data_IF_815243683105
#
_entry.id   IF_815243683105
#
_cell.length_a   1.000
_cell.length_b   1.000
_cell.length_c   1.000
_cell.angle_alpha   90.00
_cell.angle_beta   90.00
_cell.angle_gamma   90.00
#
_symmetry.space_group_name_H-M   'P 1'
#
loop_
_entity.id
_entity.type
_entity.pdbx_description
1 polymer ?
#
# COMPACT_ATOMS: atom_id res chain seq x y z
N UNK A 1 -6.25 18.81 30.22
CA UNK A 1 -4.89 19.05 29.66
C UNK A 1 -5.25 18.74 28.22
N UNK A 2 -4.13 19.80 27.62
CA UNK A 2 -4.07 20.14 25.80
C UNK A 2 -2.71 19.53 26.04
N UNK A 3 -2.44 18.59 25.13
CA UNK A 3 -1.24 18.16 24.50
C UNK A 3 -0.81 18.88 23.22
N UNK A 4 -0.02 18.90 22.85
CA UNK A 4 0.75 19.79 21.82
C UNK A 4 1.70 18.44 20.38
N UNK A 5 0.99 18.90 19.58
CA UNK A 5 1.51 17.63 18.47
C UNK A 5 3.05 18.01 17.54
N UNK A 6 3.98 18.35 18.51
CA UNK A 6 5.09 19.19 17.62
C UNK A 6 6.39 17.46 18.13
N UNK A 7 6.01 16.55 18.07
CA UNK A 7 7.11 15.13 18.46
C UNK A 7 6.87 14.48 17.25
N UNK A 8 7.77 13.68 17.02
CA UNK A 8 8.06 12.75 16.23
C UNK A 8 7.35 11.75 16.71
N UNK A 9 6.91 10.72 16.14
CA UNK A 9 5.75 9.85 16.67
C UNK A 9 7.42 8.77 17.01
N UNK A 10 6.96 8.85 18.09
CA UNK A 10 7.83 7.33 18.76
C UNK A 10 6.78 5.70 18.57
N UNK A 11 7.84 5.08 18.18
CA UNK A 11 7.55 3.47 18.03
C UNK A 11 7.90 2.81 19.02
N UNK A 12 6.74 1.81 19.98
CA UNK A 12 7.76 0.92 20.53
C UNK A 12 8.11 -0.34 20.03
N UNK A 13 8.01 -0.79 18.64
CA UNK A 13 8.53 -1.31 17.84
C UNK A 13 8.76 -1.20 16.40
N UNK A 14 9.86 -1.54 16.37
CA UNK A 14 10.39 -1.06 14.53
C UNK A 14 9.59 -1.21 13.66
N UNK A 15 9.22 -2.75 13.63
CA UNK A 15 8.62 -3.26 12.55
C UNK A 15 6.85 -3.74 13.99
N UNK A 16 5.95 -4.00 12.53
CA UNK A 16 4.76 -4.64 13.01
C UNK A 16 4.76 -5.72 12.06
N UNK A 17 4.29 -6.87 11.86
CA UNK A 17 4.02 -7.83 10.81
C UNK A 17 2.59 -8.37 11.21
N UNK A 18 1.49 -8.07 9.86
CA UNK A 18 0.52 -8.32 10.05
C UNK A 18 -0.28 -9.32 9.05
N UNK A 19 -1.16 -10.16 9.47
CA UNK A 19 -1.03 -11.33 8.59
C UNK A 19 -2.60 -11.76 8.95
N UNK A 20 -3.21 -11.57 7.55
CA UNK A 20 -4.96 -12.70 7.80
C UNK A 20 -4.64 -13.78 7.62
N UNK A 21 -5.21 -14.80 8.82
CA UNK A 21 -4.69 -15.92 8.80
C UNK A 21 -5.93 -16.97 8.59
N UNK A 22 -5.95 -17.75 7.38
CA UNK A 22 -6.74 -19.44 7.51
C UNK A 22 -6.03 -20.47 7.92
N UNK A 23 -5.26 -20.63 7.90
CA UNK A 23 -4.46 -21.95 8.13
C UNK A 23 -3.61 -21.81 9.36
N UNK A 24 -3.62 -21.76 10.33
CA UNK A 24 -2.60 -21.73 11.78
C UNK A 24 -1.28 -22.16 11.23
N UNK A 25 -1.03 -23.18 10.84
CA UNK A 25 -0.01 -24.22 10.27
C UNK A 25 0.91 -23.14 9.41
N UNK A 26 0.85 -22.58 8.20
CA UNK A 26 1.31 -21.76 7.76
C UNK A 26 1.89 -20.46 8.09
N UNK A 27 0.60 -20.17 8.84
CA UNK A 27 1.23 -19.02 9.84
C UNK A 27 2.35 -18.79 10.73
N UNK A 28 2.07 -20.12 11.12
CA UNK A 28 3.39 -20.55 12.56
C UNK A 28 4.72 -20.89 11.75
N UNK A 29 4.46 -21.55 10.65
CA UNK A 29 6.05 -21.84 9.42
C UNK A 29 5.91 -19.72 9.47
N UNK A 30 5.63 -19.38 8.76
CA UNK A 30 5.60 -17.98 8.44
C UNK A 30 6.17 -16.65 9.82
N UNK A 31 6.15 -17.16 10.68
CA UNK A 31 5.99 -16.40 12.10
C UNK A 31 7.90 -16.95 12.23
N UNK A 32 7.73 -18.25 12.21
CA UNK A 32 8.82 -19.07 12.49
C UNK A 32 10.28 -18.70 11.58
N UNK A 33 10.46 -18.09 10.21
CA UNK A 33 10.60 -17.94 9.44
C UNK A 33 11.12 -16.41 9.66
N UNK A 34 10.07 -15.01 9.88
CA UNK A 34 10.25 -14.19 10.02
C UNK A 34 11.48 -14.11 11.49
N UNK A 35 11.05 -14.85 12.56
CA UNK A 35 12.18 -15.10 14.06
C UNK A 35 13.26 -15.36 13.24
N UNK A 36 13.83 -16.72 12.79
CA UNK A 36 15.42 -17.06 12.19
C UNK A 36 16.13 -15.83 11.26
N UNK A 37 15.22 -15.37 10.49
CA UNK A 37 15.35 -14.09 9.60
C UNK A 37 15.92 -12.53 10.60
N UNK A 38 15.80 -12.49 12.16
CA UNK A 38 16.03 -11.91 12.85
C UNK A 38 15.12 -10.92 13.07
N UNK A 39 13.62 -10.65 13.08
CA UNK A 39 11.98 -10.29 13.72
C UNK A 39 12.58 -10.34 15.01
N UNK A 40 13.24 -10.34 15.68
CA UNK A 40 12.68 -10.89 16.89
C UNK A 40 11.39 -9.92 18.10
N UNK A 41 11.14 -10.69 18.92
CA UNK A 41 9.37 -10.40 19.27
C UNK A 41 9.98 -8.87 20.42
N UNK A 42 11.49 -8.24 20.57
CA UNK A 42 12.00 -7.13 21.34
C UNK A 42 11.36 -5.99 20.56
N UNK A 43 11.61 -5.98 19.13
CA UNK A 43 11.50 -5.19 17.98
C UNK A 43 10.27 -5.27 16.81
N UNK A 44 9.81 -6.79 16.74
CA UNK A 44 8.81 -6.79 16.07
C UNK A 44 7.27 -7.52 16.90
N UNK A 45 6.37 -6.61 16.46
CA UNK A 45 5.12 -6.97 16.90
C UNK A 45 4.16 -8.02 15.89
N UNK A 46 3.86 -9.15 16.27
CA UNK A 46 3.26 -10.19 15.14
C UNK A 46 1.64 -9.63 15.51
N UNK A 47 0.94 -9.65 14.25
CA UNK A 47 -0.41 -9.02 14.60
C UNK A 47 -1.30 -10.33 13.55
N UNK A 48 -2.32 -10.73 14.00
CA UNK A 48 -2.99 -11.58 13.24
C UNK A 48 -4.77 -11.50 13.69
N UNK A 49 -5.08 -11.32 12.05
CA UNK A 49 -6.52 -11.63 11.81
C UNK A 49 -7.05 -13.04 11.59
N UNK A 50 -8.02 -13.79 12.60
CA UNK A 50 -8.09 -14.93 12.65
C UNK A 50 -9.10 -15.27 11.42
N UNK A 51 -9.35 -15.54 9.95
CA UNK A 51 -9.80 -16.24 9.18
C UNK A 51 -10.66 -17.68 9.26
N UNK A 52 -9.72 -18.08 9.89
CA UNK A 52 -9.87 -20.02 9.72
C UNK A 52 -11.31 -20.31 10.06
N UNK A 53 -11.85 -19.91 10.98
CA UNK A 53 -13.63 -20.26 10.85
C UNK A 53 -14.64 -19.22 10.09
N UNK A 54 -13.97 -18.95 9.01
CA UNK A 54 -14.77 -17.31 7.68
C UNK A 54 -14.33 -16.51 7.98
N UNK A 55 -14.80 -15.97 6.67
CA UNK A 55 -13.70 -14.59 6.66
C UNK A 55 -14.45 -13.20 6.72
N UNK A 56 -14.46 -13.21 8.22
CA UNK A 56 -14.73 -12.09 9.21
C UNK A 56 -14.22 -10.63 8.24
N UNK A 57 -13.13 -10.84 8.21
CA UNK A 57 -12.17 -9.92 7.28
C UNK A 57 -11.80 -10.16 5.85
N UNK A 58 -11.94 -8.99 4.98
CA UNK A 58 -10.89 -9.18 3.51
C UNK A 58 -9.75 -8.56 3.48
N UNK A 59 -8.90 -8.11 2.58
CA UNK A 59 -7.81 -7.62 2.06
C UNK A 59 -7.78 -6.23 2.54
N UNK A 60 -9.23 -5.96 2.63
CA UNK A 60 -9.53 -4.40 2.52
C UNK A 60 -10.05 -3.71 3.85
N UNK A 61 -11.11 -4.69 4.73
CA UNK A 61 -10.99 -4.10 6.01
C UNK A 61 -10.45 -4.68 7.02
N UNK A 62 -9.61 -5.69 7.06
CA UNK A 62 -8.44 -6.51 7.37
C UNK A 62 -7.05 -5.72 7.83
N UNK A 63 -6.84 -4.92 6.55
CA UNK A 63 -5.58 -4.42 6.31
C UNK A 63 -6.20 -3.14 7.21
N UNK A 64 -7.05 -1.74 7.00
CA UNK A 64 -7.53 -1.11 7.71
C UNK A 64 -7.26 -1.15 9.00
N UNK A 65 -7.80 -2.82 9.96
CA UNK A 65 -7.83 -2.96 11.06
C UNK A 65 -5.84 -2.89 11.61
N UNK A 66 -5.30 -3.31 10.84
CA UNK A 66 -4.17 -3.51 11.04
C UNK A 66 -3.10 -2.04 10.96
N UNK A 67 -3.29 -1.42 9.45
CA UNK A 67 -2.70 -0.26 9.81
C UNK A 67 -3.20 0.99 11.11
N UNK A 68 -4.23 0.71 11.64
CA UNK A 68 -5.28 1.79 12.88
C UNK A 68 -4.71 1.29 13.87
N UNK A 69 -3.74 -0.13 13.80
CA UNK A 69 -3.22 -0.55 14.95
C UNK A 69 -1.84 -1.26 15.84
N UNK A 70 -1.35 -1.12 14.35
CA UNK A 70 -0.03 -1.67 14.41
C UNK A 70 1.04 -0.52 15.00
N UNK A 71 1.46 -0.94 15.63
CA UNK A 71 2.70 0.32 16.57
C UNK A 71 4.09 0.27 16.35
N UNK A 72 4.20 -0.45 14.92
CA UNK A 72 5.45 -0.92 14.33
C UNK A 72 5.61 0.40 13.91
N UNK A 73 7.30 1.30 13.96
CA UNK A 73 7.69 2.32 12.75
C UNK A 73 7.09 2.11 11.26
N UNK A 74 7.35 0.55 10.90
CA UNK A 74 7.34 0.01 9.85
C UNK A 74 6.23 -1.07 9.99
N UNK A 75 5.38 -1.15 9.03
CA UNK A 75 3.82 -2.09 8.80
C UNK A 75 4.22 -3.02 8.02
N UNK A 76 4.16 -3.82 7.66
CA UNK A 76 4.24 -5.09 7.50
C UNK A 76 3.23 -5.68 6.90
N UNK A 77 2.66 -5.96 5.82
CA UNK A 77 1.51 -6.69 5.56
C UNK A 77 1.59 -7.78 4.86
N UNK A 78 1.76 -9.12 5.21
CA UNK A 78 1.89 -10.44 4.03
C UNK A 78 1.05 -11.46 4.47
N UNK A 79 0.61 -12.16 3.17
CA UNK A 79 0.42 -13.52 3.09
C UNK A 79 0.76 -14.16 4.27
N UNK A 80 0.15 -15.29 4.67
CA UNK A 80 0.49 -16.28 5.88
C UNK A 80 1.98 -17.24 4.95
N UNK A 81 1.49 -17.58 3.61
CA UNK A 81 2.34 -18.53 2.66
C UNK A 81 3.42 -18.19 2.49
N UNK A 82 4.07 -17.34 2.42
CA UNK A 82 5.53 -16.56 2.66
C UNK A 82 6.20 -16.73 3.50
N UNK A 83 7.48 -17.15 3.51
CA UNK A 83 8.57 -17.40 3.77
C UNK A 83 10.23 -16.66 3.90
N UNK A 84 11.02 -16.11 4.68
CA UNK A 84 12.02 -15.55 4.64
C UNK A 84 13.10 -16.70 4.22
N UNK A 85 13.38 -16.90 3.23
CA UNK A 85 14.39 -17.99 2.98
C UNK A 85 15.37 -17.51 2.76
N UNK A 86 15.70 -16.10 1.95
CA UNK A 86 16.94 -15.81 1.70
C UNK A 86 17.42 -14.71 1.93
N UNK A 87 16.81 -13.49 1.78
CA UNK A 87 16.92 -11.94 2.51
C UNK A 87 16.24 -12.37 4.23
N UNK A 88 16.66 -11.11 4.90
CA UNK A 88 16.35 -11.01 6.34
C UNK A 88 16.47 -9.36 6.78
N UNK A 89 16.00 -9.00 7.93
CA UNK A 89 16.10 -8.05 8.68
C UNK A 89 16.64 -6.94 8.09
N UNK A 90 18.19 -7.68 8.28
CA UNK A 90 19.24 -6.65 8.37
C UNK A 90 18.96 -5.96 6.64
N UNK A 91 18.53 -7.18 5.44
CA UNK A 91 18.14 -6.61 3.72
C UNK A 91 17.53 -5.63 3.71
N UNK A 92 16.46 -6.28 5.09
CA UNK A 92 15.18 -5.18 4.80
C UNK A 92 15.46 -3.46 4.96
N UNK A 93 16.21 -3.61 6.27
CA UNK A 93 16.47 -2.12 6.48
C UNK A 93 17.57 -1.62 5.72
N UNK A 94 18.21 -2.11 4.94
CA UNK A 94 19.39 -1.87 4.17
C UNK A 94 18.84 -0.94 2.88
N UNK A 95 17.52 -1.82 2.50
CA UNK A 95 16.13 -1.63 1.49
C UNK A 95 15.73 -0.09 1.93
N UNK A 96 15.14 -0.36 3.26
CA UNK A 96 14.44 0.72 3.87
C UNK A 96 15.68 1.88 3.51
N UNK A 97 16.75 1.98 4.23
CA UNK A 97 17.69 3.44 4.05
C UNK A 97 17.77 3.70 2.49
N UNK A 98 17.81 2.22 1.67
CA UNK A 98 18.09 3.27 0.36
C UNK A 98 17.37 3.76 -0.25
N UNK A 99 15.77 3.22 0.60
CA UNK A 99 14.96 4.51 -0.21
C UNK A 99 14.73 5.68 0.50
N UNK A 100 15.40 5.99 1.34
CA UNK A 100 14.82 7.24 2.48
C UNK A 100 16.22 8.02 1.62
N UNK A 101 16.79 7.68 1.13
CA UNK A 101 18.13 8.59 0.46
C UNK A 101 17.84 8.97 -1.06
N UNK A 102 17.39 7.72 -1.46
CA UNK A 102 16.17 7.77 -3.25
C UNK A 102 15.55 8.92 -2.92
N UNK A 103 14.58 8.44 -2.34
CA UNK A 103 13.00 9.49 -2.04
C UNK A 103 12.64 9.58 -1.01
N UNK A 104 12.72 10.65 0.03
CA UNK A 104 11.79 10.41 1.55
C UNK A 104 10.38 10.50 1.51
N UNK A 105 9.66 10.73 0.21
CA UNK A 105 8.31 10.75 0.02
C UNK A 105 7.69 9.37 -0.25
N UNK A 106 8.48 7.83 0.08
CA UNK A 106 8.31 6.75 -0.35
C UNK A 106 6.97 6.73 0.84
N UNK A 107 6.26 5.99 0.76
CA UNK A 107 5.77 5.15 2.08
C UNK A 107 4.70 3.49 1.75
N UNK A 108 4.92 3.24 0.08
CA UNK A 108 5.00 1.47 0.53
C UNK A 108 5.99 1.22 -0.49
N UNK A 109 5.93 -0.12 0.02
CA UNK A 109 7.03 -0.82 -0.74
C UNK A 109 6.28 -2.56 -0.60
N UNK A 110 7.21 -3.23 -1.73
CA UNK A 110 6.43 -4.25 -1.69
C UNK A 110 7.67 -5.36 -2.86
N UNK A 111 7.81 -6.47 -3.34
CA UNK A 111 9.00 -7.42 -3.36
C UNK A 111 8.19 -7.75 -5.06
N UNK A 112 7.09 -7.55 -5.24
CA UNK A 112 6.45 -7.65 -6.37
C UNK A 112 5.85 -6.37 -7.17
N UNK A 113 5.67 -6.40 -8.35
CA UNK A 113 4.89 -5.18 -8.88
C UNK A 113 4.92 -5.01 -10.67
N UNK A 114 4.55 -3.87 -11.02
CA UNK A 114 4.23 -3.20 -12.28
C UNK A 114 4.69 -2.20 -12.28
N UNK A 115 5.64 -1.78 -13.09
CA UNK A 115 6.54 -0.28 -13.48
C UNK A 115 5.19 0.68 -14.68
N UNK A 116 5.99 1.39 -15.07
CA UNK A 116 4.75 1.50 -16.43
C UNK A 116 5.23 0.85 -17.58
N UNK A 117 3.95 0.43 -18.63
CA UNK A 117 3.58 0.25 -19.56
C UNK A 117 4.02 -1.25 -19.77
N UNK A 118 3.57 -1.89 -18.60
CA UNK A 118 3.72 -3.51 -17.98
C UNK A 118 5.30 -3.62 -18.12
N UNK A 119 6.12 -2.96 -17.25
CA UNK A 119 6.96 -3.28 -17.12
C UNK A 119 7.17 -3.97 -15.49
N UNK A 120 7.58 -5.30 -16.08
CA UNK A 120 7.88 -6.31 -14.50
C UNK A 120 8.75 -6.09 -13.72
N UNK A 121 8.41 -5.67 -12.55
CA UNK A 121 9.52 -5.50 -11.40
C UNK A 121 9.16 -6.43 -10.13
N UNK A 122 10.18 -7.88 -9.82
CA UNK A 122 9.86 -8.47 -8.56
C UNK A 122 11.42 -9.01 -8.55
N UNK A 123 11.20 -9.74 -7.35
CA UNK A 123 12.55 -10.12 -6.39
C UNK A 123 11.81 -11.37 -5.96
N UNK A 124 11.47 -12.90 -6.59
CA UNK A 124 10.63 -13.30 -5.64
C UNK A 124 11.06 -15.11 -6.08
N UNK A 125 11.15 -16.11 -5.29
CA UNK A 125 10.89 -17.42 -5.48
C UNK A 125 9.77 -17.74 -5.29
N UNK A 126 8.83 -18.63 -6.16
CA UNK A 126 7.25 -18.94 -6.11
C UNK A 126 7.15 -19.94 -7.18
N UNK A 127 5.58 -20.76 -6.89
CA UNK A 127 6.04 -22.40 -8.34
C UNK A 127 6.46 -21.55 -8.99
N UNK A 128 6.38 -20.63 -9.96
CA UNK A 128 6.53 -20.16 -11.50
C UNK A 128 7.73 -20.38 -11.73
N UNK A 129 9.25 -20.04 -10.35
CA UNK A 129 10.98 -20.46 -10.71
C UNK A 129 11.18 -19.86 -8.50
N UNK A 130 12.28 -20.18 -9.28
CA UNK A 130 13.22 -19.72 -8.05
C UNK A 130 14.06 -18.48 -8.54
N UNK A 131 14.25 -17.99 -7.57
CA UNK A 131 15.36 -16.57 -7.59
C UNK A 131 15.20 -15.70 -8.97
N UNK A 132 13.79 -15.66 -9.85
CA UNK A 132 13.24 -14.49 -10.17
C UNK A 132 13.70 -13.22 -9.84
N UNK A 133 14.40 -12.56 -10.84
CA UNK A 133 14.66 -10.97 -10.99
C UNK A 133 13.94 -10.38 -12.12
N UNK A 134 13.60 -9.11 -11.97
CA UNK A 134 12.96 -8.47 -12.87
C UNK A 134 13.35 -7.00 -12.68
N UNK A 135 13.51 -6.11 -13.86
CA UNK A 135 13.83 -4.78 -13.50
C UNK A 135 14.96 -4.34 -13.10
N UNK A 136 15.17 -3.28 -13.23
CA UNK A 136 16.56 -2.44 -12.05
C UNK A 136 15.80 -1.99 -10.27
N UNK A 137 16.28 -2.34 -9.58
CA UNK A 137 15.42 -2.37 -8.12
C UNK A 137 16.42 -1.29 -7.42
N UNK A 138 15.69 -0.42 -6.49
CA UNK A 138 14.82 -0.21 -6.42
C UNK A 138 14.17 0.50 -7.82
N UNK A 139 12.60 0.20 -7.88
CA UNK A 139 11.58 0.99 -8.82
C UNK A 139 10.58 1.27 -8.32
N UNK A 140 10.02 2.95 -8.71
CA UNK A 140 8.72 3.11 -8.62
C UNK A 140 7.86 2.62 -9.78
N UNK A 141 6.89 2.34 -8.84
CA UNK A 141 5.48 1.50 -8.78
C UNK A 141 4.03 2.07 -8.77
N UNK A 142 3.32 1.44 -9.43
CA UNK A 142 1.71 1.84 -9.41
C UNK A 142 0.72 0.53 -8.47
N UNK A 143 1.46 -0.08 -8.68
CA UNK A 143 0.75 -1.31 -8.09
C UNK A 143 1.88 -2.62 -7.40
N UNK A 144 1.29 -3.02 -6.55
CA UNK A 144 1.87 -3.93 -5.82
C UNK A 144 1.44 -5.31 -5.68
N UNK A 145 2.26 -6.46 -5.52
CA UNK A 145 1.99 -7.76 -5.45
C UNK A 145 1.01 -7.76 -3.62
N UNK A 146 0.22 -8.38 -3.54
CA UNK A 146 -0.32 -8.84 -2.30
C UNK A 146 0.28 -9.51 -1.19
N UNK A 147 1.32 -10.50 -1.85
CA UNK A 147 2.66 -11.26 -0.78
C UNK A 147 3.21 -10.79 0.04
N UNK A 148 3.55 -9.97 -0.04
CA UNK A 148 4.36 -8.77 1.05
C UNK A 148 4.37 -7.13 0.70
N UNK A 149 3.67 -6.58 1.64
CA UNK A 149 3.92 -4.81 1.22
C UNK A 149 4.55 -3.91 3.03
N UNK A 150 5.53 -3.53 2.69
CA UNK A 150 6.19 -2.67 3.33
C UNK A 150 5.09 -0.85 3.65
N UNK A 151 4.89 -0.53 4.64
CA UNK A 151 4.75 0.63 5.01
C UNK A 151 4.98 1.55 5.57
N UNK A 152 5.07 2.70 5.99
CA UNK A 152 5.78 3.63 6.67
C UNK A 152 4.25 4.25 7.60
N UNK A 153 4.16 3.60 8.94
CA UNK A 153 3.58 4.08 9.71
C UNK A 153 3.37 5.61 9.58
N UNK A 154 4.34 6.36 9.95
CA UNK A 154 4.02 7.59 9.69
C UNK A 154 3.03 8.46 8.62
N UNK A 155 3.07 7.69 7.72
CA UNK A 155 2.66 8.01 6.16
C UNK A 155 0.65 7.99 6.16
N UNK A 156 0.32 7.24 7.17
CA UNK A 156 -0.75 7.26 7.74
C UNK A 156 -1.95 7.17 6.76
N UNK A 157 -1.32 6.15 5.96
CA UNK A 157 -2.40 5.29 4.65
C UNK A 157 -3.51 4.50 5.16
N UNK A 158 -4.49 4.54 4.88
CA UNK A 158 -6.08 3.75 4.87
C UNK A 158 -6.49 3.24 3.19
N UNK A 159 -6.64 1.82 3.34
CA UNK A 159 -7.61 1.75 2.39
C UNK A 159 -8.78 2.18 2.24
N UNK A 160 -9.55 1.99 0.80
CA UNK A 160 -10.87 2.36 0.15
C UNK A 160 -11.58 1.64 1.37
N UNK A 161 -12.83 2.28 1.95
CA UNK A 161 -13.63 1.90 2.70
C UNK A 161 -14.42 1.19 1.92
N UNK A 162 -15.01 1.28 0.44
CA UNK A 162 -15.90 0.96 -0.51
C UNK A 162 -15.85 -0.14 -1.09
N UNK A 163 -14.35 -0.34 -1.11
CA UNK A 163 -13.88 -1.58 -1.84
C UNK A 163 -13.54 -2.93 -0.50
N UNK A 164 -13.89 -4.30 -1.58
CA UNK A 164 -14.01 -5.77 -0.80
C UNK A 164 -13.27 -6.76 -1.43
N UNK A 165 -12.96 -7.91 -0.96
CA UNK A 165 -12.28 -8.75 -0.89
C UNK A 165 -11.19 -9.31 -1.08
N UNK A 166 -10.02 -10.14 -1.63
CA UNK A 166 -8.81 -10.31 -1.70
C UNK A 166 -8.07 -10.25 -2.31
N UNK A 167 -8.25 -8.94 -3.51
CA UNK A 167 -7.57 -8.84 -4.28
C UNK A 167 -7.51 -7.14 -4.69
N UNK A 168 -6.50 -6.59 -5.42
CA UNK A 168 -6.21 -5.46 -5.32
C UNK A 168 -6.12 -4.38 -4.79
N UNK A 169 -5.53 -4.79 -3.16
CA UNK A 169 -5.97 -4.03 -2.37
C UNK A 169 -4.42 -3.32 -1.98
N UNK A 170 -3.11 -3.98 -1.98
CA UNK A 170 -2.18 -3.16 -2.68
C UNK A 170 -1.84 -2.38 -3.49
N UNK A 171 -2.29 -2.93 -4.49
CA UNK A 171 -2.38 -1.82 -5.42
C UNK A 171 -3.45 -0.49 -5.05
N UNK A 172 -4.80 -0.39 -4.58
CA UNK A 172 -5.10 0.43 -3.73
C UNK A 172 -4.61 1.22 -3.48
N UNK A 173 -3.81 0.68 -1.75
CA UNK A 173 -3.08 0.96 -1.48
C UNK A 173 -1.70 2.18 -1.74
N UNK A 174 -0.77 1.83 -3.06
CA UNK A 174 -0.29 2.55 -3.72
C UNK A 174 -1.45 3.27 -4.45
N UNK A 175 -2.35 3.77 -4.44
CA UNK A 175 -2.98 4.50 -5.61
C UNK A 175 -3.66 5.74 -4.31
N UNK A 176 -3.75 5.23 -3.07
CA UNK A 176 -3.91 5.94 -1.85
C UNK A 176 -2.71 7.24 -1.72
N UNK A 177 -1.68 6.09 -1.25
CA UNK A 177 -0.86 6.90 -1.26
C UNK A 177 -0.13 7.78 -2.36
N UNK A 178 -0.45 7.53 -3.79
CA UNK A 178 -0.21 8.74 -4.82
C UNK A 178 -1.01 9.96 -4.55
N UNK A 179 -2.19 9.09 -4.04
CA UNK A 179 -3.59 11.17 -3.91
C UNK A 179 -3.17 11.58 -2.42
N UNK A 180 -2.05 11.07 -1.66
CA UNK A 180 -1.99 11.49 -0.31
C UNK A 180 -0.09 12.54 -0.77
N UNK A 181 0.07 12.42 -1.93
CA UNK A 181 1.41 13.22 -2.41
C UNK A 181 2.81 11.85 -1.87
N UNK A 182 2.50 10.57 -1.68
CA UNK A 182 3.60 9.65 -1.38
C UNK A 182 3.91 8.83 -2.51
N UNK A 183 5.04 8.29 -2.40
CA UNK A 183 5.50 7.15 -3.72
C UNK A 183 5.35 5.75 -3.40
N UNK A 184 5.20 4.94 -3.99
CA UNK A 184 5.43 2.90 -3.37
C UNK A 184 6.22 3.01 -5.04
N UNK A 185 7.01 1.82 -4.36
CA UNK A 185 8.48 1.25 -4.93
C UNK A 185 7.91 -0.38 -4.81
N UNK A 186 8.62 -1.13 -5.85
CA UNK A 186 9.25 -2.45 -5.58
C UNK A 186 10.62 -2.30 -5.24
N UNK A 187 10.98 -3.13 -4.16
CA UNK A 187 12.49 -3.48 -3.62
C UNK A 187 13.31 -4.53 -4.06
N UNK A 188 14.57 -4.41 -3.72
CA UNK A 188 14.94 -5.94 -3.44
C UNK A 188 15.13 -6.91 -2.12
N UNK A 189 13.82 -7.29 -2.34
CA UNK A 189 13.80 -7.84 -1.26
C UNK A 189 13.02 -9.61 -1.49
N UNK A 190 14.22 -10.23 -1.34
CA UNK A 190 14.05 -11.99 -1.96
C UNK A 190 13.64 -13.20 -0.83
N UNK A 191 11.88 -13.03 -1.28
CA UNK A 191 11.51 -14.46 -0.17
C UNK A 191 10.57 -15.40 -0.86
N UNK A 192 10.96 -16.27 -0.22
CA UNK A 192 9.87 -17.53 -0.76
C UNK A 192 8.01 -17.46 -0.78
N UNK A 193 7.40 -17.46 -1.84
CA UNK A 193 6.04 -17.38 -2.18
C UNK A 193 5.19 -18.73 -2.29
N UNK A 194 4.74 -19.74 -1.43
CA UNK A 194 4.80 -21.03 -1.51
C UNK A 194 3.14 -21.22 -2.80
N UNK A 195 2.34 -19.91 -2.55
CA UNK A 195 1.07 -19.88 -4.05
C UNK A 195 1.94 -19.41 -5.21
N UNK A 196 1.58 -19.27 -6.16
CA UNK A 196 1.05 -18.79 -7.36
C UNK A 196 0.07 -17.66 -7.76
N UNK A 197 -0.90 -17.73 -6.42
CA UNK A 197 -1.97 -16.37 -7.13
C UNK A 197 -3.05 -17.25 -8.03
N UNK A 198 -4.12 -16.75 -8.01
CA UNK A 198 -5.29 -16.94 -9.24
C UNK A 198 -6.27 -15.90 -10.03
N UNK A 199 -6.47 -16.04 -11.56
CA UNK A 199 -7.06 -14.82 -11.71
C UNK A 199 -8.58 -15.62 -11.90
N UNK A 200 -9.48 -15.63 -10.90
CA UNK A 200 -11.03 -16.33 -10.80
C UNK A 200 -12.04 -15.23 -11.27
N UNK A 201 -12.98 -15.69 -10.87
CA UNK A 201 -13.81 -15.22 -10.69
C UNK A 201 -13.87 -13.59 -9.73
N UNK A 202 -13.75 -14.18 -8.71
CA UNK A 202 -13.78 -12.83 -7.65
C UNK A 202 -12.45 -11.95 -8.21
N UNK A 203 -11.56 -12.23 -8.48
CA UNK A 203 -10.44 -11.28 -8.89
C UNK A 203 -11.28 -10.86 -10.46
N UNK A 204 -11.94 -11.02 -11.27
CA UNK A 204 -12.69 -10.24 -12.38
C UNK A 204 -13.58 -9.09 -11.35
N UNK A 205 -14.18 -9.55 -10.44
CA UNK A 205 -15.19 -8.94 -9.77
C UNK A 205 -14.34 -7.54 -8.97
N UNK A 206 -13.31 -7.90 -8.02
CA UNK A 206 -12.98 -7.00 -7.58
C UNK A 206 -12.21 -6.15 -8.74
N UNK A 207 -11.68 -6.51 -9.71
CA UNK A 207 -11.57 -5.77 -10.74
C UNK A 207 -11.91 -4.78 -11.19
N UNK A 208 -13.73 -5.06 -11.51
CA UNK A 208 -14.83 -3.96 -11.85
C UNK A 208 -14.98 -3.07 -11.17
N UNK A 209 -14.90 -3.44 -9.66
CA UNK A 209 -14.98 -2.47 -8.61
C UNK A 209 -14.00 -1.46 -8.67
N UNK A 210 -13.12 -1.70 -8.66
CA UNK A 210 -11.78 -0.86 -8.70
C UNK A 210 -11.92 -0.11 -9.62
N UNK A 211 -12.39 -0.53 -11.11
CA UNK A 211 -12.38 0.56 -11.82
C UNK A 211 -13.46 1.28 -11.90
N UNK A 212 -14.65 0.72 -11.63
CA UNK A 212 -15.72 1.64 -10.63
C UNK A 212 -15.78 2.67 -10.04
N UNK A 213 -14.97 2.36 -9.12
CA UNK A 213 -14.30 3.16 -7.87
C UNK A 213 -13.32 4.63 -8.43
N UNK A 214 -12.27 3.89 -9.06
CA UNK A 214 -11.05 4.91 -9.81
C UNK A 214 -11.61 6.23 -10.81
N UNK A 215 -12.59 5.06 -11.69
CA UNK A 215 -13.79 5.84 -12.69
C UNK A 215 -14.41 7.29 -12.06
N UNK A 216 -14.74 7.02 -10.98
CA UNK A 216 -15.61 7.67 -10.10
C UNK A 216 -14.82 9.13 -9.82
N UNK A 217 -13.63 8.61 -8.50
CA UNK A 217 -12.94 9.37 -8.23
C UNK A 217 -12.05 10.54 -8.90
N UNK A 218 -11.26 9.91 -10.23
CA UNK A 218 -10.58 11.02 -11.29
C UNK A 218 -11.43 11.52 -12.41
N UNK A 219 -12.92 11.62 -11.98
CA UNK A 219 -13.84 12.73 -13.03
C UNK A 219 -13.30 13.70 -12.60
N UNK A 220 -14.00 15.47 -13.86
CA UNK A 220 -13.61 16.41 -13.50
C UNK A 220 -14.64 16.63 -12.91
N UNK A 221 -14.85 17.63 -12.13
CA UNK A 221 -15.60 18.42 -10.87
C UNK A 221 -15.46 19.56 -10.59
N UNK A 222 -16.51 20.11 -10.16
CA UNK A 222 -16.86 21.35 -9.86
C UNK A 222 -17.31 21.50 -7.81
N UNK A 223 -16.27 22.37 -7.55
CA UNK A 223 -16.07 22.27 -6.07
C UNK A 223 -16.55 23.79 -5.65
N UNK A 224 -16.83 23.87 -4.51
CA UNK A 224 -17.79 25.53 -4.12
C UNK A 224 -17.35 24.92 -2.36
N UNK A 225 -16.71 26.01 -2.10
CA UNK A 225 -16.39 26.02 -0.77
C UNK A 225 -17.07 27.54 -0.47
N UNK A 226 -17.04 27.56 1.02
CA UNK A 226 -17.61 29.47 1.42
C UNK A 226 -16.69 30.70 0.85
N UNK A 227 -15.51 30.24 0.37
CA UNK A 227 -14.97 31.57 -0.10
C UNK A 227 -14.68 31.47 -1.85
N UNK A 228 -14.78 30.30 -2.55
CA UNK A 228 -14.16 29.88 -3.67
C UNK A 228 -15.08 28.84 -4.67
N UNK A 229 -15.25 28.93 -5.87
CA UNK A 229 -16.00 27.86 -6.80
C UNK A 229 -15.07 27.83 -7.85
N UNK A 230 -14.31 26.91 -7.75
CA UNK A 230 -13.66 25.91 -8.33
C UNK A 230 -13.88 25.12 -9.19
N UNK A 231 -13.43 24.37 -10.48
CA UNK A 231 -13.47 23.45 -11.71
C UNK A 231 -12.06 22.73 -11.77
N UNK A 232 -12.16 21.44 -11.14
CA UNK A 232 -11.02 20.12 -11.52
C UNK A 232 -10.91 19.51 -12.03
N UNK A 233 -9.97 19.41 -12.96
CA UNK A 233 -10.03 18.29 -14.11
C UNK A 233 -8.49 17.94 -14.19
N UNK A 234 -8.57 16.87 -14.73
CA UNK A 234 -6.10 16.22 -14.85
C UNK A 234 -5.70 17.18 -16.09
N UNK A 235 -6.26 18.01 -16.63
CA UNK A 235 -5.59 19.05 -17.42
C UNK A 235 -5.18 20.38 -16.99
N UNK A 236 -3.46 21.23 -16.54
CA UNK A 236 -3.41 21.75 -15.81
C UNK A 236 -3.67 22.94 -16.82
N UNK A 237 -3.72 23.10 -17.92
CA UNK A 237 -4.14 24.08 -18.64
C UNK A 237 -5.77 24.46 -18.57
N UNK A 238 -6.54 23.31 -18.81
CA UNK A 238 -7.97 23.94 -18.30
C UNK A 238 -8.39 24.35 -17.16
N UNK A 239 -7.41 23.81 -16.11
CA UNK A 239 -7.85 24.54 -14.54
C UNK A 239 -7.16 25.66 -14.49
N UNK A 240 -6.24 26.38 -15.23
CA UNK A 240 -5.66 27.84 -15.18
C UNK A 240 -6.56 28.36 -15.71
N UNK A 241 -7.44 28.07 -17.50
CA UNK A 241 -8.19 28.44 -18.21
C UNK A 241 -9.58 29.22 -17.48
N UNK A 242 -10.11 27.67 -16.62
CA UNK A 242 -11.38 28.06 -15.93
C UNK A 242 -11.56 28.86 -14.73
N UNK A 243 -10.52 28.41 -14.18
CA UNK A 243 -10.48 29.04 -12.43
C UNK A 243 -9.60 30.53 -12.82
N UNK A 244 -9.89 30.94 -14.11
CA UNK A 244 -9.15 32.19 -13.81
C UNK A 244 -10.50 33.36 -13.61
N UNK A 245 -9.75 34.57 -12.65
CA UNK A 245 -10.67 35.45 -12.06
C UNK A 245 -11.62 36.10 -13.02
N UNK A 246 -11.34 35.98 -14.28
CA UNK A 246 -12.04 36.61 -15.66
C UNK A 246 -13.54 35.93 -15.55
N UNK A 247 -13.65 34.67 -15.76
CA UNK A 247 -14.71 33.92 -15.99
C UNK A 247 -15.61 34.00 -14.19
N UNK A 248 -15.14 34.01 -13.44
CA UNK A 248 -15.86 33.98 -12.31
C UNK A 248 -16.38 35.33 -11.96
N UNK A 249 -15.73 36.88 -12.37
CA UNK A 249 -16.51 38.25 -12.17
C UNK A 249 -16.92 38.19 -13.46
N UNK A 250 -16.96 37.36 -14.56
CA UNK A 250 -18.30 37.66 -15.11
C UNK A 250 -20.03 37.00 -14.19
N UNK A 251 -19.64 35.74 -13.67
CA UNK A 251 -21.18 35.34 -13.41
C UNK A 251 -21.13 35.93 -11.86
N UNK A 252 -20.18 36.57 -11.32
CA UNK A 252 -20.62 37.27 -10.41
C UNK A 252 -21.03 38.80 -10.22
N UNK A 253 -21.04 39.13 -11.83
CA UNK A 253 -21.58 40.16 -12.29
C UNK A 253 -23.00 40.36 -12.94
N UNK A 254 -23.45 39.57 -13.55
CA UNK A 254 -24.52 38.80 -13.83
C UNK A 254 -25.06 38.20 -13.39
N UNK A 255 -25.26 37.68 -11.90
CA UNK A 255 -26.01 37.19 -11.07
C UNK A 255 -26.57 37.88 -9.71
N UNK A 256 -26.92 38.87 -10.67
CA UNK A 256 -28.18 39.91 -9.76
C UNK A 256 -29.55 39.96 -10.45
#
# INVERSE_FOLDING_TARGET
MTMTLDRTPEYPYLFSVCTLVTHHDEYAQMVESFERAGFSQAQTQFLSIDNSKGNIHDGYSGLNRFLGSAQGQYIIVCHQDIELRFDDRATLLARIEELERLDPHWAVAGNAGYGEFNTKLYCISDPWGENQRHGALPARTKTLDENFVLVKNEANLALSHDLRGFHLYATDLCNVAHFLGWHAYVIDFHLYHKSGGSCNEDFRTSKRAFMDKYSRTLHSMSLRTPCAIMFITSSRVWNRIINNNLFYSLRKRFGR
#
